data_IF_477556068943
#
_entry.id   IF_477556068943
#
_cell.length_a   1.000
_cell.length_b   1.000
_cell.length_c   1.000
_cell.angle_alpha   90.00
_cell.angle_beta   90.00
_cell.angle_gamma   90.00
#
_symmetry.space_group_name_H-M   'P 1'
#
loop_
_entity.id
_entity.type
_entity.pdbx_description
1 polymer ?
#
# COMPACT_ATOMS: atom_id res chain seq x y z
N UNK A 1 -6.80 21.24 15.78
CA UNK A 1 -6.58 21.39 14.41
C UNK A 1 -5.76 23.18 14.22
N UNK A 2 -4.77 22.68 13.80
CA UNK A 2 -3.74 23.40 13.12
C UNK A 2 -3.86 23.92 11.65
N UNK A 3 -5.01 24.14 11.17
CA UNK A 3 -5.33 24.09 9.74
C UNK A 3 -5.08 26.06 9.23
N UNK A 4 -5.01 26.58 9.78
CA UNK A 4 -4.34 28.06 9.98
C UNK A 4 -2.62 28.22 10.03
N UNK A 5 -1.95 26.97 10.50
CA UNK A 5 -0.59 27.00 10.70
C UNK A 5 0.16 27.03 9.32
N UNK A 6 -0.37 26.48 8.48
CA UNK A 6 -0.37 26.40 7.22
C UNK A 6 0.21 27.63 6.43
N UNK A 7 -1.00 28.70 6.74
CA UNK A 7 -0.72 30.04 6.25
C UNK A 7 0.47 30.32 6.52
N UNK A 8 1.23 30.09 7.60
CA UNK A 8 2.30 30.78 8.15
C UNK A 8 3.41 30.19 6.98
N UNK A 9 3.38 29.37 6.78
CA UNK A 9 4.36 28.78 5.63
C UNK A 9 4.39 28.51 3.92
N UNK A 10 5.26 28.99 2.88
CA UNK A 10 5.72 28.77 1.72
C UNK A 10 5.64 27.37 1.59
N UNK A 11 4.51 26.83 0.94
CA UNK A 11 4.75 25.25 0.74
C UNK A 11 4.55 25.41 -0.75
N UNK A 12 5.04 26.37 -1.81
CA UNK A 12 4.67 26.50 -3.38
C UNK A 12 5.60 25.19 -3.91
N UNK A 13 7.03 24.92 -3.16
CA UNK A 13 7.88 24.29 -3.75
C UNK A 13 7.08 22.80 -3.66
N UNK A 14 6.54 22.18 -2.89
CA UNK A 14 5.59 20.85 -2.29
C UNK A 14 4.80 20.52 -3.52
N UNK A 15 5.01 19.85 -4.00
CA UNK A 15 4.20 18.78 -5.33
C UNK A 15 3.31 17.93 -5.03
N UNK A 16 4.10 16.91 -3.90
CA UNK A 16 2.98 15.93 -3.75
C UNK A 16 3.15 15.91 -2.13
N UNK A 17 2.52 14.67 -1.75
CA UNK A 17 2.67 14.29 -0.40
C UNK A 17 2.56 13.10 -0.36
N UNK A 18 3.25 12.16 -0.04
CA UNK A 18 3.46 10.70 0.06
C UNK A 18 2.91 10.51 1.47
N UNK A 19 1.85 9.34 1.84
CA UNK A 19 1.58 8.50 3.05
C UNK A 19 2.16 7.29 3.05
N UNK A 20 2.16 6.97 4.64
CA UNK A 20 2.89 5.36 4.10
C UNK A 20 3.08 4.96 6.32
N UNK A 21 2.68 3.57 6.21
CA UNK A 21 2.68 2.79 7.36
C UNK A 21 1.45 2.51 7.95
N UNK A 22 0.58 3.34 7.89
CA UNK A 22 -0.96 2.75 8.16
C UNK A 22 -2.08 3.01 7.43
N UNK A 23 -3.15 2.61 7.53
CA UNK A 23 -4.47 2.33 6.52
C UNK A 23 -4.48 4.47 6.29
N UNK A 24 -4.61 4.74 5.59
CA UNK A 24 -4.82 6.03 5.15
C UNK A 24 -6.43 6.64 5.47
N UNK A 25 -6.75 6.98 6.37
CA UNK A 25 -8.44 7.53 6.17
C UNK A 25 -8.87 8.68 5.32
N UNK A 26 -9.57 8.54 4.77
CA UNK A 26 -10.20 9.32 3.27
C UNK A 26 -10.35 10.81 3.86
N UNK A 27 -10.42 11.02 5.23
CA UNK A 27 -10.65 12.49 5.91
C UNK A 27 -10.06 13.02 6.15
N UNK A 28 -8.42 12.09 6.17
CA UNK A 28 -7.17 13.02 6.28
C UNK A 28 -7.09 13.26 4.63
N UNK A 29 -7.15 12.76 3.68
CA UNK A 29 -6.75 13.15 2.26
C UNK A 29 -7.53 14.58 1.86
N UNK A 30 -8.85 13.96 2.37
CA UNK A 30 -9.67 15.31 2.20
C UNK A 30 -9.04 16.41 2.65
N UNK A 31 -8.64 16.27 4.14
CA UNK A 31 -8.21 17.62 4.96
C UNK A 31 -7.08 18.25 4.41
N UNK A 32 -5.95 17.37 3.75
CA UNK A 32 -4.72 17.56 3.37
C UNK A 32 -4.95 18.22 2.42
N UNK A 33 -5.80 17.72 1.20
CA UNK A 33 -6.26 18.65 -0.19
C UNK A 33 -6.96 20.18 0.47
N UNK A 34 -7.70 20.20 0.83
CA UNK A 34 -8.35 21.78 1.44
C UNK A 34 -6.93 22.32 2.02
N UNK A 35 -6.29 22.05 3.43
CA UNK A 35 -5.60 22.87 3.87
C UNK A 35 -4.00 23.01 2.64
N UNK A 36 -3.55 22.10 2.26
CA UNK A 36 -2.07 22.51 1.81
C UNK A 36 -2.43 22.45 0.37
N UNK A 37 -3.44 22.37 -0.26
CA UNK A 37 -4.12 21.97 -1.74
C UNK A 37 -2.92 21.22 -2.69
N UNK A 38 -2.88 20.26 -1.98
CA UNK A 38 -2.11 19.06 -2.51
C UNK A 38 -2.38 17.57 -2.48
N UNK A 39 -2.04 17.01 -3.81
CA UNK A 39 -2.87 15.62 -3.46
C UNK A 39 -1.37 14.40 -2.66
N UNK A 40 -2.24 13.74 -1.65
CA UNK A 40 -1.79 13.07 -0.82
C UNK A 40 -2.04 11.52 -1.26
N UNK A 41 -1.00 11.07 -1.60
CA UNK A 41 -0.69 9.88 -1.94
C UNK A 41 -0.60 8.77 -1.32
N UNK A 42 -1.13 7.55 -0.74
CA UNK A 42 -0.93 6.47 -0.23
C UNK A 42 -0.15 5.72 -0.96
N UNK A 43 0.98 4.92 -0.19
CA UNK A 43 1.79 4.11 -0.19
C UNK A 43 1.94 2.70 0.37
N UNK A 44 1.41 1.78 0.31
CA UNK A 44 2.12 0.34 1.04
C UNK A 44 3.09 -0.25 0.62
N UNK A 45 3.59 -0.91 1.62
CA UNK A 45 4.49 -2.12 2.04
C UNK A 45 5.17 -2.06 3.43
N UNK A 46 6.03 -2.77 3.34
CA UNK A 46 6.22 -3.58 4.55
C UNK A 46 7.71 -3.54 4.38
N UNK A 47 8.55 -3.80 5.45
CA UNK A 47 10.05 -4.09 5.31
C UNK A 47 10.39 -5.28 4.65
N UNK A 48 9.99 -6.30 4.58
CA UNK A 48 9.85 -7.23 3.90
C UNK A 48 9.95 -7.14 2.16
N UNK A 49 9.22 -6.50 2.00
CA UNK A 49 9.31 -6.08 0.74
C UNK A 49 10.06 -4.99 0.17
N UNK A 50 10.57 -5.25 0.89
CA UNK A 50 12.15 -3.77 -0.04
C UNK A 50 11.84 -2.33 -0.08
N UNK A 51 9.99 -1.99 -0.27
CA UNK A 51 10.07 -0.62 -1.32
C UNK A 51 8.76 -0.73 -1.00
N UNK A 52 7.98 0.53 -1.80
CA UNK A 52 6.67 0.37 -2.27
C UNK A 52 6.32 -0.72 -3.34
N UNK A 53 5.02 -1.33 -2.92
CA UNK A 53 4.46 -2.30 -3.68
C UNK A 53 3.17 -2.05 -4.30
N UNK A 54 1.70 -1.33 -3.43
CA UNK A 54 0.36 -1.02 -4.01
C UNK A 54 0.69 0.88 -3.79
N UNK A 55 0.39 1.41 -4.47
CA UNK A 55 0.79 3.15 -4.58
C UNK A 55 -0.07 3.72 -5.34
N UNK A 56 -0.54 5.13 -4.52
CA UNK A 56 -1.59 6.26 -6.01
C UNK A 56 -0.66 6.61 -6.78
N UNK A 57 -0.75 6.74 -8.11
CA UNK A 57 -0.09 6.88 -9.13
C UNK A 57 -0.41 8.40 -8.87
N UNK A 58 0.69 9.16 -9.32
CA UNK A 58 0.61 10.64 -9.80
C UNK A 58 -0.49 11.38 -11.03
N UNK A 59 0.33 10.13 -11.94
CA UNK A 59 -0.89 10.39 -13.30
C UNK A 59 -2.37 9.76 -13.10
N UNK A 60 -3.05 9.21 -12.39
CA UNK A 60 -3.98 8.80 -12.05
C UNK A 60 -5.51 9.60 -11.12
N UNK A 61 -6.34 9.28 -11.05
CA UNK A 61 -7.32 9.49 -10.23
C UNK A 61 -7.26 8.86 -9.09
N UNK A 62 -7.01 10.01 -7.50
CA UNK A 62 -7.64 8.78 -6.26
C UNK A 62 -8.81 8.32 -5.75
N UNK A 63 -8.80 6.97 -5.71
CA UNK A 63 -9.98 6.28 -4.87
C UNK A 63 -9.68 6.91 -3.86
N UNK A 64 -10.36 7.62 -2.95
CA UNK A 64 -10.04 7.78 -1.94
C UNK A 64 -10.59 6.94 -0.37
N UNK A 65 -9.46 5.90 0.20
CA UNK A 65 -9.25 5.18 1.36
C UNK A 65 -9.02 3.88 0.44
N UNK A 66 -8.56 4.13 -0.90
CA UNK A 66 -7.53 3.21 -1.84
C UNK A 66 -6.42 3.41 -1.53
N UNK A 67 -5.21 2.20 -1.45
CA UNK A 67 -4.16 2.46 -1.38
C UNK A 67 -3.55 2.13 -2.90
N UNK A 68 -4.22 2.37 -3.79
CA UNK A 68 -4.14 2.43 -5.60
C UNK A 68 -3.63 0.99 -5.79
N UNK A 69 -3.05 0.76 -6.82
CA UNK A 69 -3.03 0.03 -7.36
C UNK A 69 -1.31 -0.80 -7.63
N UNK A 70 -0.82 -1.78 -7.96
CA UNK A 70 0.31 -2.48 -7.61
C UNK A 70 1.60 -1.50 -8.49
N UNK A 71 3.07 -1.18 -8.09
CA UNK A 71 3.49 -0.73 -9.48
C UNK A 71 4.32 -2.30 -10.58
N UNK A 72 4.34 -1.49 -11.70
CA UNK A 72 5.02 -2.46 -12.79
C UNK A 72 5.90 -3.88 -12.31
N UNK A 73 5.44 -4.70 -12.46
CA UNK A 73 6.56 -5.89 -12.36
C UNK A 73 6.04 -7.05 -10.82
N UNK A 74 5.19 -5.60 -10.16
CA UNK A 74 4.71 -6.84 -8.73
C UNK A 74 3.01 -7.34 -9.11
N UNK A 75 2.77 -8.25 -8.81
CA UNK A 75 1.77 -8.66 -8.87
C UNK A 75 0.92 -9.08 -7.52
N UNK A 76 0.02 -8.74 -7.42
CA UNK A 76 -1.14 -8.63 -5.76
C UNK A 76 -2.15 -9.25 -5.75
N UNK A 77 -2.61 -9.97 -5.45
CA UNK A 77 -4.17 -10.53 -5.20
C UNK A 77 -4.38 -10.30 -3.78
N UNK A 78 -5.66 -10.55 -3.54
CA UNK A 78 -6.18 -11.10 -2.42
C UNK A 78 -6.83 -12.43 -2.83
N UNK A 79 -6.25 -13.13 -1.40
CA UNK A 79 -6.58 -14.87 -1.41
C UNK A 79 -7.26 -15.21 -0.29
N UNK A 80 -7.78 -16.20 -0.55
CA UNK A 80 -7.72 -17.10 0.96
C UNK A 80 -7.24 -17.84 1.82
N UNK A 81 -7.75 -18.65 2.79
CA UNK A 81 -6.08 -19.57 3.60
C UNK A 81 -5.56 -20.64 3.07
N UNK A 82 -6.61 -20.91 1.50
CA UNK A 82 -5.87 -21.81 0.73
C UNK A 82 -4.78 -21.57 -0.63
N UNK A 83 -5.04 -20.33 -1.07
CA UNK A 83 -3.66 -19.86 -1.80
C UNK A 83 -4.74 -19.29 -3.46
N UNK A 84 -6.18 -19.59 -3.50
CA UNK A 84 -7.34 -19.20 -4.07
C UNK A 84 -7.40 -17.84 -4.13
N UNK A 85 -7.41 -17.26 -5.11
CA UNK A 85 -7.76 -15.84 -5.37
C UNK A 85 -9.26 -15.76 -5.87
N UNK A 86 -9.66 -14.55 -4.34
CA UNK A 86 -10.95 -14.77 -4.62
C UNK A 86 -11.59 -13.31 -5.28
N UNK A 87 -12.99 -13.26 -5.61
CA UNK A 87 -13.42 -12.73 -6.73
C UNK A 87 -13.33 -11.03 -6.15
N UNK A 88 -13.53 -9.92 -6.63
CA UNK A 88 -13.49 -8.55 -6.61
C UNK A 88 -14.51 -8.45 -5.31
N UNK A 89 -14.31 -7.47 -4.78
CA UNK A 89 -15.34 -7.03 -3.43
C UNK A 89 -15.39 -8.26 -2.42
N UNK A 90 -14.39 -8.67 -2.13
CA UNK A 90 -14.11 -10.27 -0.88
C UNK A 90 -13.10 -9.32 -0.38
N UNK A 91 -12.78 -9.19 1.01
CA UNK A 91 -11.76 -9.57 1.89
C UNK A 91 -11.25 -10.39 2.27
N UNK A 92 -9.82 -10.83 1.97
CA UNK A 92 -9.22 -12.00 2.36
C UNK A 92 -7.81 -10.99 2.30
N UNK A 93 -6.46 -12.36 2.40
CA UNK A 93 -5.54 -11.91 2.56
C UNK A 93 -4.77 -10.98 1.76
N UNK A 94 -3.87 -10.07 1.79
CA UNK A 94 -3.30 -9.60 0.65
C UNK A 94 -2.03 -10.23 0.37
N UNK A 95 -1.64 -10.53 -0.85
CA UNK A 95 -0.65 -11.72 -0.71
C UNK A 95 0.19 -10.45 -2.21
N UNK A 96 1.32 -11.10 -2.60
CA UNK A 96 2.19 -10.70 -3.86
C UNK A 96 3.01 -12.14 -3.76
N UNK A 97 3.16 -12.52 -5.36
CA UNK A 97 3.64 -13.59 -6.07
C UNK A 97 5.16 -13.33 -5.85
N UNK A 98 6.06 -14.35 -5.24
CA UNK A 98 7.43 -14.06 -5.23
C UNK A 98 7.99 -14.04 -5.98
N UNK A 99 9.45 -13.36 -6.07
CA UNK A 99 9.96 -13.23 -7.21
C UNK A 99 10.11 -11.57 -7.97
N UNK A 100 9.73 -10.55 -6.86
CA UNK A 100 10.57 -9.19 -7.05
C UNK A 100 11.46 -8.64 -6.74
N UNK A 101 12.47 -7.99 -7.14
CA UNK A 101 13.57 -7.94 -7.15
C UNK A 101 13.85 -7.24 -5.65
N UNK A 102 13.13 -6.60 -5.17
CA UNK A 102 13.85 -6.14 -3.44
C UNK A 102 13.12 -7.05 -2.40
N UNK A 103 12.64 -8.80 -3.14
CA UNK A 103 11.97 -9.65 -1.64
C UNK A 103 13.26 -9.81 -0.79
N UNK A 104 12.22 -9.84 0.73
CA UNK A 104 13.69 -10.39 1.81
C UNK A 104 13.88 -11.72 1.15
N UNK A 105 15.31 -12.15 1.81
CA UNK A 105 15.94 -13.21 1.49
C UNK A 105 15.29 -14.19 2.19
N UNK A 106 15.70 -13.97 3.44
CA UNK A 106 15.51 -14.86 4.68
C UNK A 106 15.32 -13.93 6.17
N UNK A 107 14.82 -14.70 6.87
CA UNK A 107 14.90 -14.18 8.58
C UNK A 107 15.83 -14.52 8.87
N UNK A 108 16.85 -13.55 9.23
CA UNK A 108 17.98 -13.96 10.36
C UNK A 108 17.82 -15.62 11.75
N UNK A 109 18.64 -16.34 11.05
CA UNK A 109 18.43 -17.23 12.03
C UNK A 109 17.03 -18.18 12.17
N UNK A 110 15.95 -18.09 11.52
CA UNK A 110 15.05 -18.49 11.77
C UNK A 110 14.40 -18.68 10.11
N UNK A 111 14.75 -20.06 9.58
CA UNK A 111 14.19 -20.42 8.28
C UNK A 111 12.46 -20.96 8.05
N UNK A 112 12.17 -21.16 9.21
CA UNK A 112 11.10 -21.59 9.61
C UNK A 112 9.81 -20.36 9.46
N UNK A 113 10.44 -19.29 9.81
CA UNK A 113 9.73 -18.31 9.61
C UNK A 113 9.71 -17.55 8.89
N UNK A 114 10.90 -17.38 7.71
CA UNK A 114 10.85 -17.00 6.36
C UNK A 114 9.59 -17.89 5.87
N UNK A 115 9.63 -19.28 5.62
CA UNK A 115 8.96 -20.05 4.97
C UNK A 115 7.17 -20.13 5.43
N UNK A 116 7.03 -19.65 6.69
CA UNK A 116 5.73 -19.37 7.06
C UNK A 116 4.92 -17.88 6.06
N UNK A 117 5.96 -17.15 5.80
CA UNK A 117 5.14 -15.95 4.79
C UNK A 117 4.70 -16.79 3.73
N UNK A 118 4.65 -18.02 3.01
CA UNK A 118 4.24 -17.93 1.73
C UNK A 118 3.74 -19.38 1.67
N UNK A 119 2.29 -19.27 1.05
CA UNK A 119 1.52 -20.11 0.46
C UNK A 119 1.99 -20.37 -0.83
N UNK A 120 2.44 -21.42 -1.43
CA UNK A 120 3.07 -21.39 -2.77
C UNK A 120 3.82 -20.54 -3.09
N UNK A 121 3.32 -20.16 -4.13
CA UNK A 121 3.78 -18.96 -5.02
C UNK A 121 3.46 -17.25 -4.13
N UNK A 122 2.79 -17.53 -3.15
CA UNK A 122 2.25 -16.14 -2.82
C UNK A 122 2.69 -15.94 -1.24
N UNK A 123 3.52 -14.70 -1.43
CA UNK A 123 4.19 -14.42 -0.01
C UNK A 123 2.77 -13.86 0.63
N UNK A 124 2.10 -13.93 1.56
CA UNK A 124 1.18 -13.18 2.09
C UNK A 124 1.90 -12.30 3.10
N UNK A 125 1.47 -10.80 3.27
CA UNK A 125 1.54 -10.16 3.99
C UNK A 125 1.20 -9.75 5.87
N UNK A 126 0.20 -10.82 6.15
CA UNK A 126 -0.44 -10.49 7.05
C UNK A 126 -1.57 -9.64 6.91
N UNK A 127 -1.76 -8.47 6.14
CA UNK A 127 -2.81 -7.25 5.98
C UNK A 127 -4.46 -8.11 5.69
N UNK A 128 -4.86 -7.61 5.83
CA UNK A 128 -6.13 -7.94 5.13
C UNK A 128 -6.85 -6.77 4.52
N UNK A 129 -7.41 -6.99 2.98
CA UNK A 129 -7.58 -6.00 2.12
C UNK A 129 -8.64 -7.07 1.21
N UNK A 130 -9.38 -6.16 0.28
CA UNK A 130 -10.66 -6.40 -0.54
C UNK A 130 -9.86 -5.68 -2.17
N UNK A 131 -10.33 -6.28 -3.18
CA UNK A 131 -9.72 -5.39 -4.80
C UNK A 131 -11.04 -5.39 -4.80
N UNK A 132 -10.82 -3.98 -5.52
CA UNK A 132 -12.36 -3.67 -5.98
C UNK A 132 -12.24 -4.64 -7.59
N UNK A 133 -13.25 -3.53 -8.30
CA UNK A 133 -13.35 -3.89 -9.88
C UNK A 133 -12.73 -2.85 -11.00
N UNK A 134 -11.43 -2.22 -10.25
CA UNK A 134 -10.73 -1.50 -11.07
C UNK A 134 -9.47 -1.43 -11.11
#
# INVERSE_FOLDING_TARGET
AGDDLVEKYDLSSVRSILSVGEPLNPEVIKWAKKVYGKRVLDTWWMTETGGHMIVNYLAEDIKLGSMGKPLPGIEAAIIDNEGNVLPPNRMGNLAVKKGWPSMMRQVWKNPEKYQSYFIGDWYVSGDSAYQDED
#
